data_IF_873051885494
#
_entry.id   IF_873051885494
#
_cell.length_a   1.000
_cell.length_b   1.000
_cell.length_c   1.000
_cell.angle_alpha   90.00
_cell.angle_beta   90.00
_cell.angle_gamma   90.00
#
_symmetry.space_group_name_H-M   'P 1'
#
loop_
_entity.id
_entity.type
_entity.pdbx_description
1 polymer ?
#
# COMPACT_ATOMS: atom_id res chain seq x y z
N UNK A 1 8.43 14.70 -13.84
CA UNK A 1 7.61 13.66 -14.83
C UNK A 1 7.05 12.44 -14.19
N UNK A 2 5.88 11.99 -15.10
CA UNK A 2 4.66 11.21 -14.01
C UNK A 2 5.08 9.67 -14.01
N UNK A 3 5.52 9.29 -12.86
CA UNK A 3 5.82 7.85 -12.60
C UNK A 3 5.15 6.67 -13.63
N UNK A 4 5.38 5.86 -14.34
CA UNK A 4 5.14 5.32 -14.89
C UNK A 4 5.03 3.50 -14.03
N UNK A 5 4.05 2.88 -14.44
CA UNK A 5 4.45 1.82 -13.68
C UNK A 5 5.63 0.86 -13.96
N UNK A 6 6.09 1.10 -15.21
CA UNK A 6 7.52 0.30 -15.35
C UNK A 6 8.71 0.76 -14.74
N UNK A 7 8.65 2.06 -14.17
CA UNK A 7 9.41 2.48 -13.46
C UNK A 7 9.54 2.59 -12.38
N UNK A 8 8.23 1.63 -11.97
CA UNK A 8 8.55 1.58 -10.00
C UNK A 8 10.25 0.17 -10.07
N UNK A 9 10.29 0.66 -8.97
CA UNK A 9 11.45 -0.18 -8.61
C UNK A 9 11.08 -1.81 -7.98
N UNK A 10 11.54 -2.82 -8.38
CA UNK A 10 11.06 -4.01 -8.23
C UNK A 10 10.72 -4.40 -6.76
N UNK A 11 11.56 -3.74 -5.50
CA UNK A 11 11.51 -4.22 -4.47
C UNK A 11 9.57 -3.19 -4.00
N UNK A 12 8.94 -2.70 -4.53
CA UNK A 12 8.16 -2.23 -4.70
C UNK A 12 6.81 -2.53 -5.23
N UNK A 13 6.97 -2.91 -6.42
CA UNK A 13 6.40 -3.91 -7.24
C UNK A 13 6.11 -5.20 -6.29
N UNK A 14 6.98 -5.24 -5.95
CA UNK A 14 6.68 -6.86 -4.71
C UNK A 14 5.96 -6.74 -4.02
N UNK A 15 6.10 -5.23 -3.20
CA UNK A 15 4.81 -5.45 -2.30
C UNK A 15 3.61 -5.18 -3.00
N UNK A 16 3.42 -4.53 -3.97
CA UNK A 16 2.39 -4.14 -4.15
C UNK A 16 1.60 -5.64 -4.79
N UNK A 17 2.18 -6.43 -5.44
CA UNK A 17 1.91 -7.84 -5.94
C UNK A 17 1.47 -8.58 -4.42
N UNK A 18 2.29 -8.25 -3.63
CA UNK A 18 2.03 -9.71 -2.50
C UNK A 18 0.99 -9.04 -1.24
N UNK A 19 0.64 -7.87 -1.58
CA UNK A 19 -0.72 -7.24 -0.92
C UNK A 19 -1.83 -7.83 -1.90
N UNK A 20 -1.53 -8.18 -3.42
CA UNK A 20 -2.77 -7.96 -3.84
C UNK A 20 -3.18 -9.60 -3.89
N UNK A 21 -2.23 -9.93 -3.79
CA UNK A 21 -2.35 -11.42 -3.57
C UNK A 21 -3.16 -12.11 -2.42
N UNK A 22 -3.15 -11.74 -1.21
CA UNK A 22 -3.73 -11.20 -0.05
C UNK A 22 -5.20 -10.95 -0.07
N UNK A 23 -5.68 -10.47 -1.01
CA UNK A 23 -7.18 -9.49 -1.37
C UNK A 23 -6.96 -8.11 -0.51
N UNK A 24 -5.76 -7.38 -0.94
CA UNK A 24 -5.47 -5.82 -0.37
C UNK A 24 -6.25 -5.77 -1.25
N UNK A 25 -7.09 -3.85 -1.13
CA UNK A 25 -7.65 -3.27 -1.54
C UNK A 25 -7.44 -2.18 -1.49
N UNK A 26 -8.11 -1.53 -2.85
CA UNK A 26 -7.22 -0.04 -3.25
C UNK A 26 -5.66 0.20 -2.74
N UNK A 27 -5.58 -0.55 -3.27
CA UNK A 27 -4.05 -0.55 -3.20
C UNK A 27 -3.28 0.84 -4.32
N UNK A 28 -2.45 1.37 -3.52
CA UNK A 28 -1.78 2.85 -4.10
C UNK A 28 -0.17 2.86 -4.19
N UNK A 29 -0.09 3.85 -4.87
CA UNK A 29 1.85 4.13 -4.34
C UNK A 29 1.76 5.47 -4.52
N UNK A 30 2.63 6.08 -3.71
CA UNK A 30 2.73 7.56 -3.43
C UNK A 30 4.25 7.46 -3.50
N UNK A 31 4.23 8.28 -4.52
CA UNK A 31 6.07 9.10 -4.26
C UNK A 31 6.08 10.07 -4.09
N UNK A 32 7.10 9.65 -3.26
CA UNK A 32 7.70 11.27 -2.10
C UNK A 32 8.57 11.48 -2.66
N UNK A 33 9.24 11.28 -3.61
CA UNK A 33 10.35 12.07 -3.91
C UNK A 33 10.48 13.65 -3.89
N UNK A 34 11.50 14.45 -3.66
CA UNK A 34 11.18 15.70 -3.66
C UNK A 34 10.22 16.22 -2.70
N UNK A 35 9.75 15.50 -1.82
CA UNK A 35 8.87 15.94 -0.60
C UNK A 35 9.69 16.36 0.96
N UNK A 36 10.87 16.08 1.05
CA UNK A 36 11.21 16.26 2.01
C UNK A 36 11.14 14.80 3.11
N UNK A 37 10.53 13.78 2.43
CA UNK A 37 10.29 12.54 3.25
C UNK A 37 11.99 11.67 3.36
N UNK A 38 11.52 11.31 4.55
CA UNK A 38 12.64 10.26 4.91
C UNK A 38 12.24 9.13 4.28
N UNK A 39 11.57 8.67 3.33
CA UNK A 39 11.38 7.61 2.24
C UNK A 39 11.60 7.67 1.08
N UNK A 40 11.56 7.14 -0.11
CA UNK A 40 11.05 7.38 -1.34
C UNK A 40 9.21 7.35 -1.57
N UNK A 41 9.05 5.97 -1.11
CA UNK A 41 7.40 5.65 -1.89
C UNK A 41 6.87 5.10 -0.30
N UNK A 42 5.70 5.41 -0.81
CA UNK A 42 4.35 4.60 0.42
C UNK A 42 3.81 3.77 -0.54
N UNK A 43 3.24 2.70 -0.25
CA UNK A 43 2.15 1.56 -0.48
C UNK A 43 1.30 2.01 0.70
N UNK A 44 -0.19 2.34 0.21
CA UNK A 44 -1.50 2.27 0.95
C UNK A 44 -1.90 1.24 0.52
N UNK A 45 -2.50 0.42 1.34
CA UNK A 45 -4.10 -0.54 0.84
C UNK A 45 -4.43 -0.83 2.18
N UNK A 46 -5.77 -1.05 2.20
CA UNK A 46 -6.87 -1.55 3.03
C UNK A 46 -7.45 -3.51 3.18
N UNK A 47 -7.42 -3.80 4.42
CA UNK A 47 -7.92 -4.96 4.51
C UNK A 47 -9.08 -4.56 5.19
N UNK A 48 -10.09 -5.92 5.14
CA UNK A 48 -11.57 -5.77 5.68
C UNK A 48 -11.13 -6.03 7.54
N UNK A 49 -9.91 -6.97 7.80
CA UNK A 49 -10.08 -6.30 9.53
C UNK A 49 -8.62 -6.71 9.39
N UNK A 50 -8.41 -6.93 10.65
CA UNK A 50 -7.28 -6.72 11.74
C UNK A 50 -6.25 -8.26 11.03
N UNK A 51 -6.95 -9.44 10.89
CA UNK A 51 -6.53 -10.53 10.99
C UNK A 51 -5.74 -10.35 9.61
N UNK A 52 -6.78 -10.09 8.26
CA UNK A 52 -6.38 -9.88 7.36
C UNK A 52 -5.12 -8.85 7.12
N UNK A 53 -5.32 -7.59 7.84
CA UNK A 53 -4.03 -6.75 7.95
C UNK A 53 -2.71 -7.43 7.90
N UNK A 54 -2.77 -8.85 9.27
CA UNK A 54 -1.70 -9.25 9.25
C UNK A 54 -1.34 -10.11 8.30
N UNK A 55 -2.35 -10.69 7.76
CA UNK A 55 -1.78 -11.75 6.31
C UNK A 55 -0.82 -10.82 5.50
N UNK A 56 -1.64 -9.93 5.10
CA UNK A 56 -1.10 -8.76 4.13
C UNK A 56 0.17 -8.79 4.25
N UNK A 57 0.74 -7.79 5.32
CA UNK A 57 1.75 -7.78 6.12
C UNK A 57 2.77 -8.79 6.18
N UNK A 58 2.44 -10.08 6.57
CA UNK A 58 3.20 -11.14 6.41
C UNK A 58 3.83 -11.57 5.04
N UNK A 59 2.59 -11.59 3.97
CA UNK A 59 2.71 -11.65 2.71
C UNK A 59 4.22 -10.89 2.12
N UNK A 60 4.07 -9.96 2.62
CA UNK A 60 4.73 -8.40 1.65
C UNK A 60 6.40 -8.73 2.43
N UNK A 61 6.20 -8.90 3.79
CA UNK A 61 7.42 -9.23 4.54
C UNK A 61 8.18 -10.42 3.87
N UNK A 62 7.62 -11.38 3.60
CA UNK A 62 8.39 -12.43 3.26
C UNK A 62 8.72 -12.45 1.73
N UNK A 63 7.83 -11.66 0.97
CA UNK A 63 7.71 -11.81 -0.23
C UNK A 63 8.76 -10.33 -0.99
N UNK A 64 9.46 -9.64 0.16
CA UNK A 64 10.68 -8.71 0.06
C UNK A 64 12.16 -9.19 0.42
N UNK A 65 11.75 -10.31 1.92
CA UNK A 65 12.65 -10.77 2.29
C UNK A 65 13.51 -11.74 0.85
N UNK A 66 12.86 -12.80 0.54
CA UNK A 66 12.88 -13.45 -0.86
C UNK A 66 13.67 -12.60 -1.48
N UNK A 67 13.39 -11.49 -2.27
CA UNK A 67 14.27 -10.76 -3.13
C UNK A 67 15.37 -9.78 -2.66
N UNK A 68 16.02 -10.42 -1.26
CA UNK A 68 17.05 -9.73 -0.70
C UNK A 68 16.65 -8.49 0.21
N UNK A 69 15.23 -7.96 0.43
CA UNK A 69 15.00 -6.69 1.02
C UNK A 69 14.45 -7.18 2.48
N UNK A 70 15.34 -6.33 3.38
CA UNK A 70 15.36 -6.67 4.69
C UNK A 70 13.90 -5.74 5.20
N UNK A 71 13.11 -5.89 6.12
CA UNK A 71 12.37 -5.27 7.14
C UNK A 71 13.51 -4.56 7.81
N UNK A 72 13.54 -3.44 8.31
CA UNK A 72 14.12 -2.49 9.23
C UNK A 72 13.39 -2.70 10.73
N UNK A 73 12.05 -2.19 9.90
CA UNK A 73 10.76 -2.06 11.61
C UNK A 73 9.68 -2.31 11.07
N UNK A 74 8.80 -3.26 11.88
CA UNK A 74 7.14 -3.43 11.70
C UNK A 74 6.43 -2.91 12.89
N UNK A 75 5.19 -2.21 12.49
CA UNK A 75 4.91 -1.70 13.75
C UNK A 75 3.32 -2.84 13.99
N UNK A 76 2.30 -2.72 14.51
CA UNK A 76 1.26 -2.96 13.83
C UNK A 76 0.40 -5.07 15.11
N UNK A 77 0.23 -5.04 15.45
CA UNK A 77 -0.28 -6.33 16.35
C UNK A 77 -1.42 -6.95 15.24
N UNK A 78 -1.79 -8.04 15.98
CA UNK A 78 -3.29 -8.69 15.84
C UNK A 78 -4.33 -7.60 15.25
N UNK A 79 -4.31 -6.69 16.04
CA UNK A 79 -5.64 -6.64 16.40
C UNK A 79 -5.87 -5.07 15.79
N UNK A 80 -4.49 -4.30 15.21
CA UNK A 80 -4.53 -2.52 14.78
C UNK A 80 -5.46 -3.28 13.79
N UNK A 81 -5.50 -1.75 13.63
CA UNK A 81 -6.18 -1.21 12.61
C UNK A 81 -5.46 -0.86 11.66
N UNK A 82 -3.94 -0.51 11.67
CA UNK A 82 -2.72 0.11 11.25
C UNK A 82 -2.01 -0.76 11.29
N UNK A 83 -1.10 -1.44 10.05
CA UNK A 83 0.31 -1.97 10.37
C UNK A 83 0.97 -1.31 9.57
N UNK A 84 2.21 -1.10 10.07
CA UNK A 84 3.17 -0.83 9.25
C UNK A 84 4.15 -1.62 8.85
N UNK A 85 5.27 -1.36 7.76
CA UNK A 85 6.15 -2.38 7.24
C UNK A 85 7.21 -1.12 6.94
N UNK A 86 8.09 -1.15 7.91
CA UNK A 86 9.40 0.33 7.67
C UNK A 86 10.80 -0.88 6.44
N UNK A 87 10.72 -0.37 5.33
CA UNK A 87 11.81 -1.26 4.17
C UNK A 87 12.61 -0.19 3.64
N UNK A 88 12.97 1.12 4.28
CA UNK A 88 13.71 1.77 4.55
C UNK A 88 13.54 3.42 3.52
N UNK A 89 13.62 2.79 2.01
CA UNK A 89 12.88 3.46 1.00
C UNK A 89 11.71 3.40 0.75
N UNK A 90 11.04 2.31 1.23
CA UNK A 90 9.29 1.78 1.08
C UNK A 90 9.35 1.72 2.26
N UNK A 91 8.01 2.26 2.46
CA UNK A 91 6.93 1.98 3.74
C UNK A 91 5.87 1.83 3.27
N UNK A 92 5.56 0.16 3.81
CA UNK A 92 4.24 -0.04 3.52
C UNK A 92 3.08 0.57 4.75
N UNK A 93 1.62 0.99 4.21
CA UNK A 93 0.79 0.98 5.34
C UNK A 93 -0.28 0.07 5.22
N UNK A 94 -0.69 -0.74 5.75
CA UNK A 94 -1.99 -1.45 5.82
C UNK A 94 -2.90 -0.71 6.11
N UNK A 95 -4.23 -0.67 6.18
CA UNK A 95 -5.14 0.23 6.89
C UNK A 95 -6.57 -0.99 7.16
N UNK A 96 -7.08 -1.00 8.46
CA UNK A 96 -8.88 -0.86 7.52
C UNK A 96 -9.39 0.26 7.15
N UNK A 97 -10.69 -0.21 6.44
CA UNK A 97 -11.13 0.89 5.85
C UNK A 97 -11.51 2.19 7.17
N UNK A 98 -11.82 1.63 7.71
CA UNK A 98 -12.18 2.87 9.07
C UNK A 98 -10.88 3.33 9.09
N UNK A 99 -9.83 3.12 9.64
CA UNK A 99 -8.49 3.48 10.19
C UNK A 99 -7.81 4.55 8.63
N UNK A 100 -7.97 3.95 7.50
CA UNK A 100 -7.45 4.71 6.61
C UNK A 100 -8.16 5.99 6.19
N UNK A 101 -9.82 6.03 6.29
CA UNK A 101 -10.06 6.79 6.19
C UNK A 101 -9.99 8.23 7.62
N UNK A 102 -9.78 7.91 8.60
CA UNK A 102 -9.33 8.52 9.95
C UNK A 102 -8.03 8.91 9.62
N UNK A 103 -6.98 7.93 9.27
CA UNK A 103 -5.69 8.84 8.78
C UNK A 103 -5.01 9.80 7.60
N UNK A 104 -5.96 9.24 6.85
CA UNK A 104 -5.97 9.74 5.63
C UNK A 104 -4.54 10.21 5.10
N UNK A 105 -3.59 9.21 5.17
CA UNK A 105 -2.07 9.65 4.57
C UNK A 105 -2.46 10.12 3.05
N UNK A 106 -3.03 10.07 2.29
CA UNK A 106 -3.13 10.23 0.68
C UNK A 106 -3.52 11.98 0.89
N UNK A 107 -4.40 12.27 1.90
CA UNK A 107 -4.47 13.88 1.93
C UNK A 107 -3.11 14.81 2.50
N UNK A 108 -2.70 13.93 3.76
CA UNK A 108 -1.55 14.64 4.07
C UNK A 108 -0.30 14.76 2.86
N UNK A 109 -0.26 12.95 1.99
CA UNK A 109 0.96 13.60 1.01
C UNK A 109 0.07 13.63 -0.60
N UNK A 110 -0.96 14.63 -0.77
CA UNK A 110 -1.63 14.92 -1.70
C UNK A 110 -0.42 15.58 -2.87
N UNK A 111 -0.04 15.67 -2.74
CA UNK A 111 1.42 16.48 -3.34
C UNK A 111 2.13 15.71 -3.83
N UNK A 112 2.14 14.16 -3.42
CA UNK A 112 2.71 13.33 -4.00
C UNK A 112 2.34 12.65 -5.20
N UNK A 113 3.10 12.14 -5.86
CA UNK A 113 2.71 11.46 -7.49
C UNK A 113 1.63 10.32 -6.78
N UNK A 114 0.78 10.25 -7.35
CA UNK A 114 0.08 8.90 -7.26
C UNK A 114 -0.64 8.08 -8.00
N UNK A 115 -0.11 6.71 -7.69
CA UNK A 115 -0.37 5.30 -8.97
C UNK A 115 -1.10 4.82 -8.05
N UNK A 116 -2.44 3.94 -8.72
CA UNK A 116 -3.82 3.17 -8.50
C UNK A 116 -3.34 2.40 -9.03
N UNK A 117 -3.77 0.74 -8.02
CA UNK A 117 -3.56 -0.45 -8.86
C UNK A 117 -4.72 -1.02 -7.98
N UNK A 118 -4.66 -2.15 -8.77
CA UNK A 118 -5.85 -2.97 -8.17
C UNK A 118 -7.39 -2.39 -8.47
N UNK A 119 -8.69 -3.54 -7.64
CA UNK A 119 -9.85 -2.80 -8.22
C UNK A 119 -10.05 -2.71 -6.99
N UNK A 120 -11.05 -1.74 -6.91
CA UNK A 120 -11.97 -1.18 -6.06
C UNK A 120 -12.83 -2.66 -5.07
N UNK A 121 -12.98 -2.31 -3.75
CA UNK A 121 -14.08 -3.21 -3.43
C UNK A 121 -15.51 -3.65 -4.17
N UNK A 122 -15.64 -5.07 -4.07
CA UNK A 122 -16.82 -5.38 -5.02
C UNK A 122 -17.72 -4.88 -4.98
N UNK A 123 -18.41 -3.86 -4.56
CA UNK A 123 -19.37 -3.73 -4.10
C UNK A 123 -19.57 -2.19 -4.11
N UNK A 124 -18.08 -1.74 -4.81
CA UNK A 124 -17.92 -0.47 -4.88
C UNK A 124 -17.74 -0.41 -6.32
N UNK A 125 -17.31 -1.74 -7.14
CA UNK A 125 -16.43 -2.23 -8.22
C UNK A 125 -18.20 -1.99 -9.14
N UNK A 126 -18.94 -2.02 -8.45
CA UNK A 126 -20.01 -1.98 -9.39
C UNK A 126 -20.24 -0.31 -10.20
N UNK A 127 -20.19 0.58 -8.75
CA UNK A 127 -20.22 1.76 -9.14
C UNK A 127 -19.05 2.29 -9.86
N UNK A 128 -18.15 1.98 -9.49
CA UNK A 128 -16.67 1.90 -10.20
C UNK A 128 -16.74 1.54 -11.19
N UNK A 129 -17.57 0.23 -11.67
CA UNK A 129 -17.11 0.06 -13.17
C UNK A 129 -17.61 0.83 -13.95
N UNK A 130 -19.09 1.21 -13.44
CA UNK A 130 -19.92 2.08 -14.19
C UNK A 130 -18.87 3.16 -14.71
N UNK A 131 -18.31 3.86 -14.00
CA UNK A 131 -17.91 5.00 -14.01
C UNK A 131 -16.18 4.75 -14.66
N UNK A 132 -15.78 3.75 -14.61
CA UNK A 132 -14.78 3.59 -15.04
C UNK A 132 -14.61 3.56 -16.21
N UNK A 133 -15.28 3.29 -16.49
CA UNK A 133 -15.32 3.78 -17.64
C UNK A 133 -15.61 4.80 -17.77
N UNK A 134 -15.59 4.61 -17.35
CA UNK A 134 -15.77 6.21 -17.47
C UNK A 134 -14.10 6.71 -16.84
#
# INVERSE_FOLDING_TARGET
MTPRKDSIPPHVRAAISAAQEKQAEDVILLDLAGLGAFTDYFVVCTGFSPRQLEAIGDEIEEQLERSGVRLLHREGKSESDWMLLDFGSLVVHVFTERARHFYDLERLWRAARRVEFGKPREGSSLAGAAEAEG
#
